data_IF_006392904597
#
_entry.id   IF_006392904597
#
_cell.length_a   1.000
_cell.length_b   1.000
_cell.length_c   1.000
_cell.angle_alpha   90.00
_cell.angle_beta   90.00
_cell.angle_gamma   90.00
#
_symmetry.space_group_name_H-M   'P 1'
#
loop_
_entity.id
_entity.type
_entity.pdbx_description
1 polymer ?
#
# COMPACT_ATOMS: atom_id res chain seq x y z
N UNK A 1 18.30 -25.21 -20.93
CA UNK A 1 17.16 -24.73 -19.79
C UNK A 1 17.17 -24.00 -20.05
N UNK A 2 16.34 -22.55 -20.37
CA UNK A 2 15.80 -21.59 -20.60
C UNK A 2 14.65 -21.47 -19.36
N UNK A 3 15.17 -20.57 -18.09
CA UNK A 3 13.89 -20.64 -17.32
C UNK A 3 12.86 -19.19 -17.61
N UNK A 4 11.95 -19.10 -17.95
CA UNK A 4 10.76 -18.62 -18.63
C UNK A 4 10.92 -17.64 -17.76
N UNK A 5 10.29 -16.58 -19.11
CA UNK A 5 9.21 -15.33 -18.23
C UNK A 5 8.03 -16.34 -18.53
N UNK A 6 7.68 -16.74 -16.97
CA UNK A 6 6.78 -16.97 -15.84
C UNK A 6 6.42 -15.53 -15.43
N UNK A 7 5.29 -15.34 -15.52
CA UNK A 7 4.43 -14.08 -14.20
C UNK A 7 4.99 -14.78 -12.73
N UNK A 8 5.62 -13.64 -12.09
CA UNK A 8 6.02 -14.31 -10.75
C UNK A 8 4.70 -14.76 -10.05
N UNK A 9 4.70 -16.05 -10.05
CA UNK A 9 3.94 -16.73 -8.75
C UNK A 9 3.45 -15.71 -7.62
N UNK A 10 2.73 -15.07 -7.13
CA UNK A 10 2.79 -14.87 -5.91
C UNK A 10 3.16 -15.58 -4.75
N UNK A 11 4.18 -15.73 -3.99
CA UNK A 11 4.34 -16.06 -2.70
C UNK A 11 2.88 -16.14 -2.32
N UNK A 12 3.55 -17.29 -1.07
CA UNK A 12 1.98 -17.66 -0.15
C UNK A 12 1.87 -16.55 0.77
N UNK A 13 0.87 -16.07 0.86
CA UNK A 13 0.53 -15.09 1.68
C UNK A 13 0.43 -13.51 1.28
N UNK A 14 1.17 -13.54 -0.55
CA UNK A 14 0.67 -12.09 -0.92
C UNK A 14 -0.31 -12.12 -1.69
N UNK A 15 -1.11 -10.67 -1.34
CA UNK A 15 -2.22 -10.05 -2.22
C UNK A 15 -2.56 -9.75 -3.05
N UNK A 16 -1.57 -8.85 -3.46
CA UNK A 16 -1.10 -7.73 -4.37
C UNK A 16 0.43 -7.76 -4.57
N UNK A 17 0.23 -7.78 -6.47
CA UNK A 17 1.87 -7.92 -6.58
C UNK A 17 2.10 -6.93 -7.43
N UNK A 18 3.12 -6.46 -7.73
CA UNK A 18 3.54 -5.39 -8.45
C UNK A 18 5.24 -5.69 -9.17
N UNK A 19 4.97 -5.43 -10.20
CA UNK A 19 6.31 -5.92 -10.80
C UNK A 19 7.27 -4.73 -11.68
N UNK A 20 6.54 -3.10 -11.09
CA UNK A 20 6.95 -2.05 -11.98
C UNK A 20 8.13 -1.82 -11.36
N UNK A 21 8.32 -1.72 -10.52
CA UNK A 21 9.66 -2.11 -9.58
C UNK A 21 10.51 -3.01 -9.40
N UNK A 22 12.15 -3.13 -9.62
CA UNK A 22 12.68 -4.30 -9.24
C UNK A 22 13.61 -3.76 -7.99
N UNK A 23 13.28 -2.75 -7.44
CA UNK A 23 13.42 -2.14 -6.03
C UNK A 23 12.17 -2.97 -5.18
N UNK A 24 11.11 -3.22 -5.48
CA UNK A 24 10.62 -3.76 -4.55
C UNK A 24 10.50 -4.84 -3.92
N UNK A 25 10.71 -5.48 -2.75
CA UNK A 25 10.79 -6.35 -2.18
C UNK A 25 9.80 -7.33 -2.19
N UNK A 26 10.13 -8.68 -1.47
CA UNK A 26 9.14 -9.68 -2.31
C UNK A 26 7.97 -9.73 -1.32
N UNK A 27 8.05 -9.44 0.05
CA UNK A 27 7.19 -8.96 0.81
C UNK A 27 7.41 -7.12 0.85
N UNK A 28 6.81 -6.47 0.66
CA UNK A 28 7.25 -5.19 0.89
C UNK A 28 6.40 -4.32 1.73
N UNK A 29 4.99 -4.65 1.34
CA UNK A 29 4.03 -3.12 2.80
C UNK A 29 2.58 -4.76 3.14
N UNK A 30 2.34 -4.00 4.14
CA UNK A 30 0.92 -4.56 4.49
C UNK A 30 -0.24 -3.95 4.77
N UNK A 31 -1.46 -3.69 4.23
CA UNK A 31 -2.64 -3.00 3.91
C UNK A 31 -3.73 -3.75 5.03
N UNK A 32 -3.73 -2.16 6.07
CA UNK A 32 -4.39 -3.19 7.13
C UNK A 32 -5.60 -2.24 7.08
N UNK A 33 -6.86 -2.64 7.08
CA UNK A 33 -7.91 -1.96 7.40
C UNK A 33 -8.67 -2.86 8.63
N UNK A 34 -9.00 -1.74 9.45
CA UNK A 34 -8.94 -2.31 10.59
C UNK A 34 -10.44 -2.49 11.08
N UNK A 35 -11.46 -1.87 10.00
CA UNK A 35 -13.03 -2.13 9.54
C UNK A 35 -13.17 -2.08 8.22
N UNK A 36 -13.71 -3.16 7.98
CA UNK A 36 -14.57 -3.18 6.16
C UNK A 36 -15.65 -2.45 6.33
N UNK A 37 -15.71 -0.98 5.90
CA UNK A 37 -17.45 -0.74 6.42
C UNK A 37 -18.35 -0.79 4.46
N UNK A 38 -19.08 -1.22 4.15
CA UNK A 38 -19.97 -1.43 3.02
C UNK A 38 -20.95 -0.33 2.89
N UNK A 39 -20.64 0.50 2.00
CA UNK A 39 -21.74 1.78 1.69
C UNK A 39 -22.77 0.92 0.65
N UNK A 40 -23.73 0.29 2.13
CA UNK A 40 -24.48 0.34 0.85
C UNK A 40 -25.77 1.24 0.74
N UNK A 41 -26.53 1.53 -0.58
CA UNK A 41 -27.25 2.96 -1.13
C UNK A 41 -27.80 3.27 0.03
N UNK A 42 -28.25 2.79 1.16
CA UNK A 42 -29.84 2.69 2.26
C UNK A 42 -29.50 3.52 3.05
N UNK A 43 -28.33 3.55 3.55
CA UNK A 43 -27.42 4.12 4.95
C UNK A 43 -27.30 5.55 4.62
N UNK A 44 -27.97 6.40 3.95
CA UNK A 44 -27.42 7.84 4.48
C UNK A 44 -27.22 8.40 6.01
N UNK A 45 -27.48 7.16 6.85
CA UNK A 45 -27.89 7.44 8.09
C UNK A 45 -26.20 7.01 9.26
N UNK A 46 -25.52 6.50 8.59
CA UNK A 46 -24.53 5.98 9.21
C UNK A 46 -22.91 6.67 8.86
N UNK A 47 -22.95 7.93 8.19
CA UNK A 47 -22.36 9.12 7.61
C UNK A 47 -20.78 9.18 7.96
N UNK A 48 -20.73 8.87 9.80
CA UNK A 48 -19.47 8.98 10.28
C UNK A 48 -18.43 7.83 10.44
N UNK A 49 -18.61 6.75 9.70
CA UNK A 49 -17.54 5.85 9.75
C UNK A 49 -16.86 5.57 8.46
N UNK A 50 -16.06 5.99 8.55
CA UNK A 50 -14.77 6.00 7.58
C UNK A 50 -13.76 4.59 7.68
N UNK A 51 -13.73 3.64 6.95
CA UNK A 51 -12.65 2.67 7.09
C UNK A 51 -11.25 3.23 7.42
N UNK A 52 -10.81 3.32 8.14
CA UNK A 52 -9.52 3.82 8.89
C UNK A 52 -8.55 2.24 8.53
N UNK A 53 -7.62 2.48 6.76
CA UNK A 53 -6.84 1.95 6.16
C UNK A 53 -5.29 2.63 7.12
N UNK A 54 -4.60 1.84 7.66
CA UNK A 54 -2.78 2.05 7.59
C UNK A 54 -2.05 0.73 6.79
N UNK A 55 -0.49 1.49 6.68
CA UNK A 55 0.32 0.79 5.87
C UNK A 55 1.74 0.11 6.45
N UNK A 56 1.95 -0.33 6.87
CA UNK A 56 3.41 -0.70 7.00
C UNK A 56 3.71 -1.44 5.87
N UNK A 57 5.71 -0.78 6.16
CA UNK A 57 6.23 -0.58 5.51
C UNK A 57 7.48 -1.98 5.91
N UNK A 58 7.73 -3.12 5.22
CA UNK A 58 8.36 -4.33 5.43
C UNK A 58 9.51 -4.26 4.71
N UNK A 59 9.47 -3.20 3.91
CA UNK A 59 10.69 -3.29 2.79
C UNK A 59 11.95 -2.52 3.38
N UNK A 60 12.88 -3.04 1.90
CA UNK A 60 14.63 -2.97 2.29
C UNK A 60 14.72 -1.22 1.38
N UNK A 61 13.74 -1.34 1.12
CA UNK A 61 13.46 0.83 0.54
C UNK A 61 13.31 1.62 0.62
N UNK A 62 11.54 1.52 1.16
CA UNK A 62 11.17 1.90 1.96
C UNK A 62 9.88 2.01 0.78
N UNK A 63 9.02 2.71 1.84
CA UNK A 63 7.67 3.24 0.59
C UNK A 63 7.09 4.22 1.17
N UNK A 64 6.80 4.85 0.38
CA UNK A 64 6.45 6.78 0.39
C UNK A 64 5.19 7.23 -0.08
N UNK A 65 4.41 8.14 1.05
CA UNK A 65 3.34 8.66 0.62
C UNK A 65 3.89 9.90 -0.20
N UNK A 66 2.75 10.48 -1.06
CA UNK A 66 2.59 11.80 -1.33
C UNK A 66 1.45 12.04 -1.13
N UNK A 67 1.22 12.75 0.01
CA UNK A 67 -0.06 13.85 0.42
C UNK A 67 -0.34 14.89 -0.79
N UNK A 68 -1.48 15.14 -1.19
CA UNK A 68 -1.91 16.47 -1.68
C UNK A 68 -1.28 17.87 -1.38
N UNK A 69 -0.61 17.85 -0.51
CA UNK A 69 0.30 18.49 0.15
C UNK A 69 1.64 18.28 -0.70
N UNK A 70 2.63 19.24 -1.54
CA UNK A 70 4.16 18.71 -2.05
C UNK A 70 5.30 18.02 -1.17
N UNK A 71 4.18 17.60 -0.29
CA UNK A 71 5.31 16.80 0.78
C UNK A 71 5.47 15.05 0.40
N UNK A 72 6.44 14.43 0.47
CA UNK A 72 6.68 13.32 0.29
C UNK A 72 6.73 12.82 1.71
N UNK A 73 5.99 11.75 2.16
CA UNK A 73 6.57 11.52 3.25
C UNK A 73 7.04 10.05 3.22
N UNK A 74 7.91 9.54 3.74
CA UNK A 74 8.85 8.08 4.15
C UNK A 74 7.62 7.15 5.21
N UNK A 75 7.73 6.43 5.17
CA UNK A 75 6.76 4.95 5.86
C UNK A 75 7.49 4.99 6.90
N UNK A 76 8.72 4.11 6.25
CA UNK A 76 9.77 3.80 7.17
C UNK A 76 10.27 4.41 8.25
N UNK A 77 10.29 6.14 8.04
CA UNK A 77 10.60 6.92 9.48
C UNK A 77 9.71 6.88 10.52
N UNK A 78 8.24 6.12 10.42
CA UNK A 78 7.54 6.19 11.31
C UNK A 78 7.43 5.44 12.96
N UNK A 79 6.82 5.69 14.06
CA UNK A 79 6.83 3.95 15.04
C UNK A 79 6.22 3.00 14.29
N UNK A 80 6.69 1.96 14.41
CA UNK A 80 6.15 0.82 14.17
C UNK A 80 6.17 0.60 12.58
N UNK A 81 6.55 1.44 11.80
CA UNK A 81 6.98 1.80 10.69
C UNK A 81 5.44 1.93 9.87
N UNK A 82 4.67 2.28 10.53
CA UNK A 82 2.82 2.49 9.95
C UNK A 82 2.57 3.36 10.05
N UNK A 83 1.96 4.27 9.05
CA UNK A 83 0.90 5.18 9.15
C UNK A 83 -0.40 4.88 8.30
N UNK A 84 -1.61 6.32 8.66
CA UNK A 84 -2.93 6.20 8.07
C UNK A 84 -2.94 6.56 6.34
N UNK A 85 -3.13 5.82 5.58
CA UNK A 85 -3.60 6.40 4.33
C UNK A 85 -5.22 6.80 4.22
N UNK A 86 -5.11 7.75 3.66
CA UNK A 86 -6.51 8.66 3.00
C UNK A 86 -6.71 8.97 1.71
N UNK A 87 -8.06 9.20 1.57
CA UNK A 87 -8.46 9.06 -0.22
C UNK A 87 -7.91 10.09 -0.79
N UNK A 88 -7.40 9.77 -1.84
CA UNK A 88 -6.39 10.74 -2.87
C UNK A 88 -5.03 10.57 -2.56
N UNK A 89 -4.16 9.88 -1.42
CA UNK A 89 -2.84 9.63 -0.82
C UNK A 89 -2.33 8.60 -2.29
N UNK A 90 -1.23 9.27 -2.45
CA UNK A 90 -0.32 8.37 -3.95
C UNK A 90 0.85 8.01 -3.00
N UNK A 91 0.54 6.47 -3.32
CA UNK A 91 1.76 5.69 -2.29
C UNK A 91 2.76 5.09 -3.72
N UNK A 92 3.97 4.95 -3.39
CA UNK A 92 5.36 4.83 -4.12
C UNK A 92 5.89 3.42 -3.30
N UNK A 93 6.16 2.43 -3.92
CA UNK A 93 7.12 1.36 -3.37
C UNK A 93 8.37 1.31 -4.06
N UNK A 94 9.57 0.37 -3.18
CA UNK A 94 10.53 0.41 -3.75
C UNK A 94 11.53 1.65 -4.31
N UNK A 95 12.35 1.98 -5.67
CA UNK A 95 12.87 3.06 -6.00
C UNK A 95 11.95 4.02 -6.39
N UNK A 96 10.28 4.10 -6.19
CA UNK A 96 9.52 5.30 -6.29
C UNK A 96 8.60 5.09 -7.47
N UNK A 97 9.01 4.28 -8.70
CA UNK A 97 8.32 3.69 -9.93
C UNK A 97 7.15 3.12 -10.03
N UNK A 98 7.23 2.08 -8.59
CA UNK A 98 5.45 1.92 -9.01
C UNK A 98 4.85 2.69 -7.52
N UNK A 99 3.88 3.35 -8.43
CA UNK A 99 2.58 4.12 -7.60
C UNK A 99 1.39 3.84 -7.95
N UNK A 100 0.80 3.61 -6.56
CA UNK A 100 -0.44 3.58 -6.64
C UNK A 100 -1.72 4.34 -5.89
N UNK A 101 -2.48 4.85 -5.99
CA UNK A 101 -3.73 5.52 -5.54
C UNK A 101 -4.81 5.04 -5.17
#
# INVERSE_FOLDING_TARGET
MVWGLLPVDPLPGCDIITTKDKGVSRVHAEIIVDEMVCMDHLQKRLLHKSSKVRIRDCSKYGTFINKNTDSKEKVHEFANKETILTDGDLVAFGTGNAKYR
#
